data_IF_842125188968
#
_entry.id   IF_842125188968
#
_cell.length_a   1.000
_cell.length_b   1.000
_cell.length_c   1.000
_cell.angle_alpha   90.00
_cell.angle_beta   90.00
_cell.angle_gamma   90.00
#
_symmetry.space_group_name_H-M   'P 1'
#
loop_
_entity.id
_entity.type
_entity.pdbx_description
1 polymer ?
#
# COMPACT_ATOMS: atom_id res chain seq x y z
N UNK A 1 -3.23 5.06 7.53
CA UNK A 1 -1.96 4.76 7.08
C UNK A 1 -1.07 6.03 7.65
N UNK A 2 0.16 5.85 7.59
CA UNK A 2 1.40 7.03 7.97
C UNK A 2 1.40 7.28 7.02
N UNK A 3 1.31 9.14 6.74
CA UNK A 3 1.45 9.91 5.44
C UNK A 3 2.59 9.73 4.36
N UNK A 4 4.05 9.12 5.03
CA UNK A 4 4.74 8.57 4.15
C UNK A 4 4.57 7.34 3.36
N UNK A 5 3.83 6.41 4.00
CA UNK A 5 3.30 5.51 3.37
C UNK A 5 2.59 5.49 2.49
N UNK A 6 1.48 6.11 3.06
CA UNK A 6 0.17 6.30 1.92
C UNK A 6 1.18 7.21 0.91
N UNK A 7 2.39 8.65 0.65
CA UNK A 7 2.77 8.71 -0.13
C UNK A 7 3.15 7.80 -1.23
N UNK A 8 4.28 6.60 -1.02
CA UNK A 8 4.70 5.76 -1.22
C UNK A 8 3.93 5.53 -2.31
N UNK A 9 2.52 4.55 -1.79
CA UNK A 9 1.39 3.49 -2.11
C UNK A 9 1.08 4.61 -3.49
N UNK A 10 1.08 5.69 -3.16
CA UNK A 10 -0.16 6.76 -4.42
C UNK A 10 0.74 6.61 -5.31
N UNK A 11 2.34 7.18 -5.40
CA UNK A 11 3.18 7.56 -6.52
C UNK A 11 3.66 6.10 -6.89
N UNK A 12 3.52 5.42 -6.20
CA UNK A 12 3.37 3.68 -7.16
C UNK A 12 2.45 3.20 -7.58
N UNK A 13 1.28 3.98 -7.42
CA UNK A 13 -0.08 3.67 -8.01
C UNK A 13 0.28 4.39 -9.65
N UNK A 14 0.15 5.89 -9.65
CA UNK A 14 0.41 6.35 -10.46
C UNK A 14 1.59 5.92 -12.07
N UNK A 15 2.90 5.52 -11.10
CA UNK A 15 3.90 4.93 -11.80
C UNK A 15 3.44 3.46 -12.80
N UNK A 16 2.31 2.96 -12.00
CA UNK A 16 2.11 1.43 -12.52
C UNK A 16 0.81 1.95 -13.67
N UNK A 17 -0.06 2.60 -13.20
CA UNK A 17 -1.36 3.17 -14.06
C UNK A 17 -0.56 3.38 -15.47
N UNK A 18 0.21 4.33 -15.10
CA UNK A 18 0.87 5.00 -16.33
C UNK A 18 1.65 3.87 -17.23
N UNK A 19 2.32 2.95 -16.51
CA UNK A 19 3.27 1.98 -17.44
C UNK A 19 1.79 0.93 -18.03
N UNK A 20 0.74 1.08 -17.41
CA UNK A 20 -0.38 0.11 -18.13
C UNK A 20 -0.78 0.72 -19.27
N UNK A 21 -1.13 1.88 -19.34
CA UNK A 21 -1.28 3.00 -20.30
C UNK A 21 -0.43 2.84 -21.84
N UNK A 22 0.92 2.87 -21.37
CA UNK A 22 1.66 2.76 -22.49
C UNK A 22 1.84 1.17 -22.48
N UNK A 23 1.66 0.21 -22.09
CA UNK A 23 1.22 -0.84 -23.15
C UNK A 23 -0.06 -1.40 -23.72
N UNK A 24 -0.92 -0.49 -23.11
CA UNK A 24 -2.72 -0.74 -24.13
C UNK A 24 -3.16 -1.58 -23.03
N UNK A 25 -2.68 -1.57 -22.13
CA UNK A 25 -3.25 -2.86 -20.82
C UNK A 25 -4.36 -2.06 -20.06
N UNK A 26 -5.61 -2.37 -19.50
CA UNK A 26 -6.53 -1.96 -19.24
C UNK A 26 -6.50 -1.73 -17.41
N UNK A 27 -6.60 -0.37 -17.15
CA UNK A 27 -6.64 -0.11 -15.71
C UNK A 27 -8.13 0.05 -15.47
N UNK A 28 -8.53 -0.83 -14.12
CA UNK A 28 -10.03 -0.27 -13.77
C UNK A 28 -10.27 0.84 -13.57
N UNK A 29 -11.20 1.42 -13.77
CA UNK A 29 -12.01 2.21 -14.28
C UNK A 29 -11.82 3.42 -12.45
N UNK A 30 -12.23 2.99 -11.82
CA UNK A 30 -11.91 3.31 -10.69
C UNK A 30 -10.39 3.92 -10.05
N UNK A 31 -9.84 2.28 -10.22
CA UNK A 31 -8.29 2.83 -10.05
C UNK A 31 -7.93 4.38 -10.49
N UNK A 32 -8.05 4.16 -11.94
CA UNK A 32 -7.78 5.32 -13.06
C UNK A 32 -8.23 6.47 -12.15
N UNK A 33 -9.43 6.85 -12.18
CA UNK A 33 -10.58 7.85 -11.76
C UNK A 33 -9.59 8.51 -10.75
N UNK A 34 -9.62 7.70 -9.51
CA UNK A 34 -8.69 8.10 -8.49
C UNK A 34 -7.18 8.80 -8.72
N UNK A 35 -6.26 7.77 -9.45
CA UNK A 35 -5.07 8.29 -9.85
C UNK A 35 -5.43 10.39 -10.62
N UNK A 36 -6.28 9.54 -11.22
CA UNK A 36 -6.55 11.48 -11.64
C UNK A 36 -6.59 12.62 -11.10
N UNK A 37 -7.58 12.37 -9.92
CA UNK A 37 -8.20 13.06 -8.78
C UNK A 37 -6.88 13.73 -7.90
N UNK A 38 -6.06 12.44 -7.52
CA UNK A 38 -4.92 12.27 -6.96
C UNK A 38 -3.85 13.33 -7.86
N UNK A 39 -3.50 12.86 -8.77
CA UNK A 39 -2.60 13.82 -9.55
C UNK A 39 -3.23 15.40 -9.79
N UNK A 40 -4.74 15.60 -10.03
CA UNK A 40 -5.02 16.66 -10.02
C UNK A 40 -4.83 17.41 -8.98
N UNK A 41 -5.30 17.08 -7.63
CA UNK A 41 -5.41 17.56 -6.53
C UNK A 41 -3.39 18.27 -6.32
N UNK A 42 -2.92 16.77 -6.32
CA UNK A 42 -1.35 17.22 -6.31
C UNK A 42 -0.91 18.34 -7.22
N UNK A 43 -1.13 18.15 -8.76
CA UNK A 43 -0.48 19.72 -9.45
C UNK A 43 -1.13 20.66 -9.02
N UNK A 44 -1.95 21.10 -8.09
CA UNK A 44 -2.66 22.45 -7.85
C UNK A 44 -1.89 22.74 -6.51
N UNK A 45 -1.44 22.11 -6.07
CA UNK A 45 -0.55 21.90 -5.30
C UNK A 45 1.86 22.05 -5.15
N UNK A 46 1.77 21.16 -5.97
CA UNK A 46 2.86 20.57 -6.44
C UNK A 46 3.12 20.56 -7.81
N UNK A 47 3.24 21.58 -8.72
CA UNK A 47 3.16 21.15 -10.38
C UNK A 47 4.53 20.71 -10.57
N UNK A 48 5.51 21.01 -9.93
CA UNK A 48 6.62 20.61 -10.33
C UNK A 48 6.81 19.19 -10.00
N UNK A 49 6.49 18.55 -9.42
CA UNK A 49 6.45 17.10 -8.60
C UNK A 49 5.83 16.17 -9.86
N UNK A 50 4.19 16.76 -9.66
CA UNK A 50 3.65 16.08 -11.22
C UNK A 50 4.45 15.85 -12.50
N UNK A 51 5.06 17.54 -12.44
CA UNK A 51 5.48 16.65 -14.17
C UNK A 51 7.02 15.76 -13.77
N UNK A 52 7.57 15.99 -12.73
CA UNK A 52 8.38 14.66 -12.43
C UNK A 52 8.16 13.57 -12.77
N UNK A 53 7.01 12.93 -11.93
CA UNK A 53 5.95 11.61 -11.92
C UNK A 53 5.51 11.46 -13.45
N UNK A 54 5.41 12.14 -14.21
CA UNK A 54 4.94 11.95 -15.19
C UNK A 54 5.74 11.52 -16.14
N UNK A 55 6.88 12.03 -16.04
CA UNK A 55 8.24 12.23 -16.78
C UNK A 55 9.01 10.76 -16.44
N UNK A 56 8.96 10.04 -15.25
CA UNK A 56 9.64 8.83 -14.67
C UNK A 56 9.42 7.75 -16.05
N UNK A 57 8.44 7.77 -17.12
CA UNK A 57 8.75 6.46 -17.70
C UNK A 57 10.11 6.75 -18.67
N UNK A 58 10.22 8.20 -18.84
CA UNK A 58 11.38 8.19 -19.30
C UNK A 58 12.53 9.07 -19.24
N UNK A 59 12.30 9.59 -17.98
CA UNK A 59 13.36 10.40 -17.24
C UNK A 59 13.79 9.88 -15.71
N UNK A 60 14.71 9.28 -15.22
CA UNK A 60 15.09 8.87 -14.06
C UNK A 60 14.60 9.92 -12.66
N UNK A 61 13.69 9.57 -12.29
CA UNK A 61 13.07 9.65 -10.81
C UNK A 61 13.90 9.67 -9.44
N UNK A 62 13.99 10.61 -8.93
CA UNK A 62 14.59 11.30 -7.45
C UNK A 62 13.38 10.22 -6.87
N UNK A 63 12.71 9.25 -6.61
CA UNK A 63 11.99 8.85 -5.48
C UNK A 63 12.03 9.20 -4.34
N UNK A 64 13.39 9.42 -3.67
CA UNK A 64 13.20 9.52 -2.50
C UNK A 64 12.66 11.00 -2.07
N UNK A 65 12.79 12.40 -2.99
CA UNK A 65 12.52 13.76 -3.39
C UNK A 65 11.20 13.67 -3.25
N UNK A 66 10.34 12.82 -4.86
CA UNK A 66 9.08 13.21 -4.62
C UNK A 66 8.44 12.47 -3.51
N UNK A 67 8.80 11.77 -2.78
CA UNK A 67 7.76 10.59 -2.11
C UNK A 67 7.59 11.90 -1.03
N UNK A 68 8.44 12.70 -0.74
CA UNK A 68 9.15 13.74 0.84
C UNK A 68 8.13 14.41 0.02
N UNK A 69 8.19 15.33 -0.86
CA UNK A 69 7.26 16.30 -1.64
C UNK A 69 5.83 16.23 -1.52
N UNK A 70 5.53 14.82 -1.69
CA UNK A 70 4.21 14.20 -1.71
C UNK A 70 3.89 14.26 -0.20
N UNK A 71 4.56 13.75 0.56
CA UNK A 71 3.95 14.00 1.90
C UNK A 71 3.71 15.26 2.24
N UNK A 72 4.83 16.20 1.81
CA UNK A 72 4.58 17.42 2.64
C UNK A 72 3.54 18.12 2.02
N UNK A 73 3.20 17.88 0.52
CA UNK A 73 1.98 18.40 -0.23
C UNK A 73 0.60 17.93 0.32
N UNK A 74 0.28 16.80 1.21
CA UNK A 74 -0.60 15.94 1.96
C UNK A 74 -0.87 16.33 3.74
N UNK A 75 0.37 16.89 3.98
CA UNK A 75 0.03 17.55 5.24
C UNK A 75 0.15 19.21 5.36
N UNK A 76 -0.05 19.96 3.91
CA UNK A 76 0.12 20.87 3.80
C UNK A 76 -1.60 21.43 3.06
N UNK A 77 -2.07 20.34 2.72
CA UNK A 77 -3.35 20.71 1.32
C UNK A 77 -4.57 18.94 2.22
N UNK A 78 -5.46 19.69 3.04
CA UNK A 78 -6.24 18.66 2.90
C UNK A 78 -6.90 17.68 1.71
N UNK A 79 -6.90 18.62 0.61
CA UNK A 79 -7.60 17.98 -0.53
C UNK A 79 -6.60 16.82 -1.25
N UNK A 80 -5.39 17.30 -1.61
CA UNK A 80 -4.40 16.04 -1.56
C UNK A 80 -4.05 14.87 -0.24
N UNK A 81 -4.33 15.17 1.05
CA UNK A 81 -4.29 14.33 1.62
C UNK A 81 -5.75 13.25 1.60
N UNK A 82 -6.82 14.03 1.09
CA UNK A 82 -7.80 12.72 0.64
C UNK A 82 -7.84 12.14 -0.79
N UNK A 83 -7.51 12.59 -1.18
CA UNK A 83 -7.60 12.07 -2.59
C UNK A 83 -6.08 10.85 -2.45
N UNK A 84 -5.06 11.22 -1.78
CA UNK A 84 -3.84 10.24 -1.62
C UNK A 84 -4.87 9.26 -0.90
N UNK A 85 -5.52 9.36 0.45
CA UNK A 85 -6.40 8.09 0.98
C UNK A 85 -7.59 7.53 0.21
N UNK A 86 -7.80 8.25 -0.86
CA UNK A 86 -8.86 7.24 -1.67
C UNK A 86 -8.05 6.79 -2.62
N UNK A 87 -6.98 7.21 -3.28
CA UNK A 87 -6.21 6.07 -3.77
C UNK A 87 -5.72 4.70 -3.27
N UNK A 88 -4.94 4.91 -1.99
CA UNK A 88 -4.44 4.12 -0.84
C UNK A 88 -5.72 3.06 -1.20
N UNK A 89 -6.85 3.48 -1.03
CA UNK A 89 -7.40 2.22 -0.40
C UNK A 89 -8.35 1.68 -1.41
N UNK A 90 -8.01 2.29 -2.85
CA UNK A 90 -8.72 1.38 -3.88
C UNK A 90 -7.75 0.93 -4.63
N UNK A 91 -6.30 1.22 -4.64
CA UNK A 91 -5.74 0.08 -4.86
C UNK A 91 -5.36 -0.94 -3.87
N UNK A 92 -6.07 -1.18 -2.59
CA UNK A 92 -6.18 -2.24 -1.37
C UNK A 92 -6.99 -3.32 -2.37
N UNK A 93 -7.77 -2.30 -2.77
CA UNK A 93 -9.34 -3.13 -3.66
C UNK A 93 -8.93 -3.92 -4.72
N UNK A 94 -8.24 -3.29 -5.32
CA UNK A 94 -7.94 -3.57 -6.87
C UNK A 94 -6.32 -3.98 -6.54
N UNK A 95 -5.67 -5.26 -7.32
CA UNK A 95 -4.37 -5.55 -7.60
C UNK A 95 -3.96 -4.85 -8.90
N UNK A 96 -3.25 -4.26 -8.99
CA UNK A 96 -2.22 -3.53 -10.10
C UNK A 96 -0.90 -3.80 -10.21
N UNK A 97 -0.85 -4.82 -11.48
CA UNK A 97 0.16 -4.92 -11.84
C UNK A 97 1.69 -4.40 -12.06
N UNK A 98 2.74 -4.98 -11.14
CA UNK A 98 3.55 -3.81 -11.23
C UNK A 98 4.02 -3.53 -9.80
N UNK A 99 2.58 -2.81 -9.51
CA UNK A 99 2.80 -1.66 -7.89
C UNK A 99 3.90 -2.46 -6.94
N UNK A 100 4.00 -3.85 -6.76
CA UNK A 100 4.94 -4.32 -6.04
C UNK A 100 6.68 -4.11 -6.07
N UNK A 101 6.54 -4.01 -7.44
CA UNK A 101 8.25 -3.75 -7.75
C UNK A 101 8.71 -2.07 -7.57
N UNK A 102 7.89 -1.29 -8.13
CA UNK A 102 7.86 0.29 -7.96
C UNK A 102 7.71 0.40 -6.61
N UNK A 103 6.90 -0.10 -5.61
CA UNK A 103 7.30 0.01 -4.60
C UNK A 103 8.18 -0.53 -3.69
N UNK A 104 8.85 -1.78 -3.97
CA UNK A 104 9.94 -2.04 -3.93
C UNK A 104 11.31 -1.12 -4.27
N UNK A 105 10.90 -0.60 -5.22
CA UNK A 105 12.46 0.23 -6.12
C UNK A 105 12.40 1.83 -5.09
N UNK A 106 11.11 2.02 -5.17
CA UNK A 106 11.06 3.66 -4.11
C UNK A 106 11.00 3.11 -2.65
N UNK A 107 11.20 2.20 -2.22
CA UNK A 107 11.73 1.73 -0.48
C UNK A 107 13.35 1.85 -0.65
N UNK A 108 13.40 0.92 -1.19
CA UNK A 108 15.24 1.12 -1.81
C UNK A 108 16.08 2.60 -1.80
N UNK A 109 15.25 3.45 -2.56
CA UNK A 109 15.21 4.70 -2.96
C UNK A 109 15.65 5.45 -1.52
N UNK A 110 14.34 5.24 -0.62
CA UNK A 110 14.27 5.71 0.29
C UNK A 110 15.17 5.54 1.67
N UNK A 111 15.64 4.45 1.21
CA UNK A 111 16.75 3.72 2.27
C UNK A 111 18.24 4.05 2.52
N UNK A 112 18.53 4.25 0.93
CA UNK A 112 19.61 5.23 0.63
C UNK A 112 19.26 6.19 0.14
N UNK A 113 18.51 7.01 0.47
CA UNK A 113 18.77 8.56 0.66
C UNK A 113 19.53 8.95 1.81
N UNK A 114 18.90 8.23 2.89
CA UNK A 114 19.74 8.10 4.35
C UNK A 114 19.87 9.77 5.06
N UNK A 115 19.48 10.74 4.40
CA UNK A 115 19.79 12.12 5.10
C UNK A 115 18.37 12.02 5.93
N UNK A 116 18.42 11.70 6.93
CA UNK A 116 17.65 12.46 7.81
C UNK A 116 17.09 10.84 8.91
N UNK A 117 17.57 9.55 8.44
CA UNK A 117 16.93 8.53 9.21
C UNK A 117 16.54 8.45 10.82
N UNK A 118 16.11 9.61 11.13
CA UNK A 118 14.86 9.38 12.70
C UNK A 118 13.54 10.12 11.81
N UNK A 119 13.28 10.36 10.88
CA UNK A 119 12.01 11.05 11.00
C UNK A 119 11.04 10.35 10.30
N UNK A 120 11.33 8.60 8.86
CA UNK A 120 10.53 7.93 8.31
C UNK A 120 10.25 6.78 8.83
N UNK A 121 8.93 6.19 9.11
CA UNK A 121 8.94 4.80 9.27
C UNK A 121 8.67 4.46 8.19
N UNK A 122 9.97 4.11 7.78
CA UNK A 122 9.48 3.03 6.03
C UNK A 122 9.09 1.42 6.23
N UNK A 123 9.23 1.21 7.67
CA UNK A 123 8.15 0.15 8.15
C UNK A 123 7.17 -0.58 7.83
N UNK A 124 6.59 1.03 7.55
CA UNK A 124 5.14 0.59 7.27
C UNK A 124 4.85 0.32 5.77
N UNK A 125 5.63 0.75 5.16
CA UNK A 125 5.89 0.84 3.66
C UNK A 125 5.98 -0.52 3.33
N UNK A 126 7.21 -1.64 4.11
CA UNK A 126 7.55 -2.78 3.95
C UNK A 126 6.15 -3.96 4.20
N UNK A 127 5.36 -3.38 5.18
CA UNK A 127 4.12 -4.12 5.44
C UNK A 127 3.05 -3.97 4.64
N UNK A 128 3.01 -3.05 3.91
CA UNK A 128 2.04 -2.96 2.74
C UNK A 128 2.53 -3.84 1.81
N UNK A 129 3.67 -3.52 1.30
CA UNK A 129 4.17 -3.96 0.25
C UNK A 129 3.84 -5.82 0.41
N UNK A 130 4.63 -6.39 1.59
CA UNK A 130 3.64 -7.85 1.75
C UNK A 130 2.47 -8.35 2.05
N UNK A 131 1.71 -6.95 2.42
CA UNK A 131 -0.02 -7.93 2.29
C UNK A 131 -0.29 -8.31 0.98
N UNK A 132 0.46 -7.00 0.00
CA UNK A 132 0.04 -7.88 -1.32
C UNK A 132 0.44 -8.75 -1.77
N UNK A 133 1.34 -9.33 -1.42
CA UNK A 133 2.25 -10.69 -2.04
C UNK A 133 1.55 -11.76 -1.38
N UNK A 134 1.11 -11.65 -0.14
CA UNK A 134 0.27 -12.58 0.77
C UNK A 134 -1.15 -12.84 0.03
N UNK A 135 -1.49 -11.91 -0.40
CA UNK A 135 -2.94 -11.45 -1.48
C UNK A 135 -3.13 -12.45 -2.48
N UNK A 136 -1.72 -12.06 -3.17
CA UNK A 136 -1.34 -12.87 -3.93
C UNK A 136 -1.78 -14.61 -3.95
N UNK A 137 -1.04 -15.04 -3.27
CA UNK A 137 -0.71 -16.37 -3.10
C UNK A 137 -2.13 -16.70 -2.18
N UNK A 138 -3.33 -16.02 -2.26
CA UNK A 138 -4.46 -16.63 -1.82
C UNK A 138 -5.36 -17.19 -3.13
N UNK A 139 -4.85 -16.75 -4.50
CA UNK A 139 -5.41 -17.53 -5.86
C UNK A 139 -5.34 -19.16 -6.22
N UNK A 140 -5.55 -19.66 -5.17
CA UNK A 140 -6.02 -21.47 -5.75
C UNK A 140 -4.94 -22.48 -4.42
N UNK A 141 -5.32 -23.20 -3.81
CA UNK A 141 -5.95 -24.39 -3.79
C UNK A 141 -6.43 -24.77 -2.34
N UNK A 142 -7.48 -25.76 -2.35
CA UNK A 142 -8.25 -25.92 -1.30
C UNK A 142 -7.64 -26.19 0.12
N UNK A 143 -7.53 -26.19 1.18
CA UNK A 143 -7.59 -26.87 2.03
C UNK A 143 -9.10 -26.62 3.24
N UNK A 144 -9.86 -27.80 3.08
CA UNK A 144 -10.79 -27.72 4.12
C UNK A 144 -10.21 -28.14 5.53
N UNK A 145 -10.69 -26.44 6.09
CA UNK A 145 -10.66 -26.76 7.64
C UNK A 145 -10.98 -27.69 8.52
N UNK A 146 -10.07 -28.75 8.64
CA UNK A 146 -10.35 -30.49 9.37
C UNK A 146 -9.77 -29.56 10.49
N UNK A 147 -9.91 -28.97 11.31
CA UNK A 147 -9.72 -28.41 12.76
C UNK A 147 -10.06 -29.75 13.46
N UNK A 148 -8.65 -30.76 13.68
CA UNK A 148 -8.79 -31.59 15.21
C UNK A 148 -7.59 -31.44 15.61
N UNK A 149 -7.65 -30.76 16.93
CA UNK A 149 -6.78 -31.51 17.74
C UNK A 149 -6.42 -30.01 18.47
N UNK A 150 -6.75 -29.76 20.00
CA UNK A 150 -6.38 -30.42 21.11
C UNK A 150 -7.09 -28.98 22.37
N UNK A 151 -7.67 -30.15 23.30
CA UNK A 151 -7.09 -30.11 24.33
C UNK A 151 -6.88 -29.22 25.18
N UNK A 152 -7.91 -28.54 26.45
CA UNK A 152 -7.32 -28.29 27.61
C UNK A 152 -8.28 -27.38 28.28
N UNK A 153 -9.30 -28.08 29.04
CA UNK A 153 -9.58 -27.74 30.20
C UNK A 153 -9.99 -28.36 31.04
N UNK A 154 -9.14 -27.86 32.20
CA UNK A 154 -8.90 -28.63 33.50
C UNK A 154 -9.74 -27.14 34.27
N UNK A 155 -11.11 -28.19 35.22
CA UNK A 155 -11.50 -27.99 36.37
C UNK A 155 -12.07 -28.90 36.96
N UNK A 156 -11.31 -29.30 38.11
CA UNK A 156 -11.42 -29.90 39.14
C UNK A 156 -12.34 -29.57 40.18
N UNK A 157 -13.80 -30.03 40.26
CA UNK A 157 -15.14 -30.03 41.27
C UNK A 157 -15.19 -30.68 41.83
N UNK A 158 -14.96 -31.33 43.15
CA UNK A 158 -15.36 -31.96 44.11
C UNK A 158 -16.19 -33.11 44.10
N UNK A 159 -16.68 -34.23 44.97
CA UNK A 159 -17.35 -35.28 44.49
C UNK A 159 -18.60 -34.77 45.55
N UNK A 160 -19.62 -35.60 45.16
CA UNK A 160 -20.84 -36.30 46.31
C UNK A 160 -21.21 -37.47 45.08
N UNK A 161 -21.04 -38.81 45.37
CA UNK A 161 -21.72 -39.97 46.45
C UNK A 161 -22.69 -40.68 45.42
N UNK A 162 -22.99 -41.28 45.26
CA UNK A 162 -24.37 -42.66 45.58
C UNK A 162 -25.73 -42.28 45.02
N UNK A 163 -26.64 -42.34 44.38
CA UNK A 163 -26.83 -43.88 44.38
C UNK A 163 -27.81 -44.24 43.28
N UNK A 164 -27.97 -45.95 43.24
CA UNK A 164 -28.45 -46.64 41.91
C UNK A 164 -29.54 -46.58 42.48
N UNK A 165 -31.09 -46.39 42.04
CA UNK A 165 -31.88 -47.12 41.56
C UNK A 165 -33.21 -46.83 40.56
#
# INVERSE_FOLDING_TARGET
MEPLAAAVVAISTVLATKALEKTGENVGQVVWDQTNQFVESLRNQSPDTVMAIEQAPEQPLDYAEVVLEVEAAAKQNPEVAQSMERLVTTVDAETLPNLEEIIEEITKALESHQATSETYNIENVKNFAKRNILNQDNTNFGEKQTNIGNIGENQTIQGNQHNTF
#
